data_IF_278885447973
#
_entry.id   IF_278885447973
#
_cell.length_a   1.000
_cell.length_b   1.000
_cell.length_c   1.000
_cell.angle_alpha   90.00
_cell.angle_beta   90.00
_cell.angle_gamma   90.00
#
_symmetry.space_group_name_H-M   'P 1'
#
loop_
_entity.id
_entity.type
_entity.pdbx_description
1 polymer ?
#
# COMPACT_ATOMS: atom_id res chain seq x y z
N UNK A 1 23.34 15.22 -14.73
CA UNK A 1 23.04 14.83 -13.29
C UNK A 1 22.71 16.42 -12.68
N UNK A 2 23.92 17.11 -12.75
CA UNK A 2 23.85 18.30 -11.85
C UNK A 2 22.84 18.96 -12.10
N UNK A 3 22.16 19.54 -13.04
CA UNK A 3 21.01 20.35 -13.50
C UNK A 3 19.50 19.62 -12.34
N UNK A 4 19.61 18.80 -12.65
CA UNK A 4 18.55 17.74 -11.87
C UNK A 4 19.07 18.51 -10.11
N UNK A 5 20.28 18.31 -9.72
CA UNK A 5 20.43 18.44 -8.57
C UNK A 5 20.42 20.24 -7.72
N UNK A 6 20.50 20.69 -8.82
CA UNK A 6 20.60 22.42 -9.16
C UNK A 6 18.91 23.04 -8.91
N UNK A 7 17.97 22.18 -9.81
CA UNK A 7 16.71 22.20 -9.23
C UNK A 7 15.84 22.23 -7.75
N UNK A 8 16.57 21.12 -7.66
CA UNK A 8 16.39 20.71 -6.30
C UNK A 8 16.51 21.76 -5.02
N UNK A 9 18.20 21.92 -5.39
CA UNK A 9 18.64 23.01 -4.32
C UNK A 9 18.08 24.08 -4.29
N UNK A 10 17.17 24.73 -5.74
CA UNK A 10 17.13 25.84 -5.58
C UNK A 10 15.36 25.87 -5.13
N UNK A 11 14.89 24.52 -4.57
CA UNK A 11 13.40 24.32 -3.51
C UNK A 11 13.73 24.82 -2.52
N UNK A 12 12.47 25.02 -1.46
CA UNK A 12 12.22 25.34 -0.26
C UNK A 12 12.05 23.93 0.09
N UNK A 13 12.40 23.77 1.58
CA UNK A 13 12.02 22.77 2.61
C UNK A 13 10.48 22.27 2.25
N UNK A 14 9.83 22.99 2.51
CA UNK A 14 8.51 22.34 1.93
C UNK A 14 7.88 21.99 1.12
N UNK A 15 8.31 22.45 -0.23
CA UNK A 15 8.01 22.05 -1.86
C UNK A 15 8.22 21.39 -2.19
N UNK A 16 9.67 20.91 -1.47
CA UNK A 16 10.46 19.38 -1.85
C UNK A 16 9.90 18.41 -0.91
N UNK A 17 8.90 18.63 0.44
CA UNK A 17 8.50 17.42 1.20
C UNK A 17 7.44 17.18 0.08
N UNK A 18 6.38 18.23 -0.04
CA UNK A 18 5.34 18.33 -1.39
C UNK A 18 5.25 19.11 -2.18
N UNK A 19 6.13 18.12 -3.34
CA UNK A 19 6.03 18.96 -4.55
C UNK A 19 4.70 19.25 -5.31
N UNK A 20 3.46 18.82 -4.59
CA UNK A 20 2.09 19.51 -5.30
C UNK A 20 1.80 21.11 -4.98
N UNK A 21 2.53 21.22 -4.18
CA UNK A 21 2.04 22.84 -3.81
C UNK A 21 2.86 23.75 -4.77
N UNK A 22 3.44 23.32 -5.76
CA UNK A 22 4.38 24.23 -7.26
C UNK A 22 3.82 24.62 -7.85
N UNK A 23 2.96 25.48 -7.63
CA UNK A 23 2.72 26.27 -8.97
C UNK A 23 3.10 27.19 -9.71
N UNK A 24 2.56 28.04 -11.15
CA UNK A 24 3.63 28.58 -12.29
C UNK A 24 4.38 29.71 -11.73
N UNK A 25 4.22 30.25 -10.55
CA UNK A 25 5.60 31.28 -9.80
C UNK A 25 6.12 30.87 -9.01
N UNK A 26 6.46 29.80 -8.36
CA UNK A 26 6.99 28.69 -8.00
C UNK A 26 7.97 28.05 -8.55
N UNK A 27 7.41 27.54 -9.59
CA UNK A 27 8.42 26.96 -10.65
C UNK A 27 8.94 27.96 -11.98
N UNK A 28 8.69 29.65 -11.85
CA UNK A 28 9.45 30.23 -12.22
C UNK A 28 10.93 30.63 -11.11
N UNK A 29 10.52 30.60 -9.99
CA UNK A 29 11.62 31.00 -9.12
C UNK A 29 12.38 30.15 -9.35
N UNK A 30 12.20 28.66 -9.29
CA UNK A 30 12.84 27.75 -9.22
C UNK A 30 13.89 27.51 -9.93
N UNK A 31 13.47 27.80 -11.48
CA UNK A 31 13.84 27.83 -12.95
C UNK A 31 14.75 28.59 -12.86
N UNK A 32 14.59 30.08 -12.59
CA UNK A 32 15.75 31.14 -12.40
C UNK A 32 16.54 31.30 -11.78
N UNK A 33 16.87 30.48 -9.98
CA UNK A 33 17.63 30.23 -9.38
C UNK A 33 18.30 29.25 -9.84
N UNK A 34 17.80 28.29 -10.24
CA UNK A 34 18.89 27.12 -10.71
C UNK A 34 19.33 27.03 -12.26
N UNK A 35 19.47 28.23 -13.27
CA UNK A 35 19.78 28.71 -14.64
C UNK A 35 19.20 27.42 -15.41
N UNK A 36 17.96 27.49 -15.22
CA UNK A 36 17.13 26.03 -16.48
C UNK A 36 16.00 26.94 -16.64
N UNK A 37 15.05 26.13 -17.72
CA UNK A 37 14.25 26.35 -18.31
C UNK A 37 12.79 26.18 -17.65
N UNK A 38 12.01 26.42 -16.60
CA UNK A 38 10.24 25.93 -16.76
C UNK A 38 10.07 24.53 -16.92
N UNK A 39 10.25 24.46 -18.43
CA UNK A 39 10.04 23.00 -18.92
C UNK A 39 11.09 22.07 -18.17
N UNK A 40 12.21 22.14 -18.31
CA UNK A 40 13.02 21.29 -17.63
C UNK A 40 12.54 21.03 -16.12
N UNK A 41 12.00 22.30 -15.25
CA UNK A 41 11.44 21.64 -13.96
C UNK A 41 9.95 21.08 -13.72
N UNK A 42 9.39 21.41 -14.80
CA UNK A 42 8.29 19.96 -14.79
C UNK A 42 8.31 18.89 -15.77
N UNK A 43 9.49 18.62 -16.18
CA UNK A 43 10.21 17.12 -16.80
C UNK A 43 10.53 16.35 -15.17
N UNK A 44 11.38 17.19 -14.33
CA UNK A 44 11.76 16.78 -13.27
C UNK A 44 10.48 16.26 -12.37
N UNK A 45 9.75 17.46 -12.41
CA UNK A 45 8.50 17.05 -11.10
C UNK A 45 7.37 16.11 -11.86
N UNK A 46 7.54 15.63 -13.20
CA UNK A 46 6.96 14.45 -13.51
C UNK A 46 7.48 13.21 -13.32
N UNK A 47 8.62 13.04 -12.87
CA UNK A 47 9.37 12.05 -12.79
C UNK A 47 9.40 11.55 -11.11
N UNK A 48 9.54 12.68 -10.69
CA UNK A 48 9.66 12.33 -9.20
C UNK A 48 7.72 11.81 -9.36
N UNK A 49 6.75 11.96 -9.25
CA UNK A 49 5.68 11.78 -9.27
C UNK A 49 5.29 10.30 -10.03
N UNK A 50 5.95 10.13 -11.01
CA UNK A 50 5.92 8.54 -11.34
C UNK A 50 6.25 7.67 -10.62
N UNK A 51 7.58 8.04 -10.51
CA UNK A 51 8.55 7.11 -9.12
C UNK A 51 7.91 7.12 -7.96
N UNK A 52 7.14 7.83 -7.47
CA UNK A 52 6.27 8.43 -5.89
C UNK A 52 5.24 7.36 -6.20
N UNK A 53 4.19 7.22 -7.68
CA UNK A 53 3.57 6.65 -7.86
C UNK A 53 3.31 5.50 -8.00
N UNK A 54 5.00 4.60 -8.47
CA UNK A 54 5.35 3.44 -8.34
C UNK A 54 5.53 2.95 -7.30
N UNK A 55 6.44 3.79 -6.07
CA UNK A 55 6.67 3.35 -4.58
C UNK A 55 5.48 2.72 -4.23
N UNK A 56 4.53 3.84 -4.69
CA UNK A 56 2.97 3.72 -3.87
C UNK A 56 1.98 2.62 -4.11
N UNK A 57 2.34 1.91 -5.41
CA UNK A 57 1.66 0.41 -6.03
C UNK A 57 2.25 -0.22 -5.55
N UNK A 58 4.05 -0.01 -5.84
CA UNK A 58 4.30 -1.77 -4.87
C UNK A 58 4.51 -1.47 -3.65
N UNK A 59 4.38 -0.32 -2.61
CA UNK A 59 3.52 -0.57 -1.29
C UNK A 59 2.52 -1.43 -1.27
N UNK A 60 1.61 -1.01 -1.93
CA UNK A 60 -0.26 -1.12 -1.41
C UNK A 60 -0.16 -2.63 -2.28
N UNK A 61 0.36 -2.59 -3.54
CA UNK A 61 -0.12 -3.93 -4.52
C UNK A 61 0.82 -5.16 -3.89
N UNK A 62 2.25 -4.91 -3.65
CA UNK A 62 3.44 -5.98 -3.02
C UNK A 62 3.16 -6.62 -2.03
N UNK A 63 2.54 -5.61 -1.01
CA UNK A 63 2.38 -6.70 0.53
C UNK A 63 1.27 -6.72 0.52
N UNK A 64 -0.17 -6.37 -0.13
CA UNK A 64 -1.16 -7.11 0.57
C UNK A 64 -1.61 -7.94 -0.67
N UNK A 65 -1.43 -7.92 -1.68
CA UNK A 65 -1.28 -9.28 -2.45
C UNK A 65 -0.39 -10.37 -2.48
N UNK A 66 0.55 -10.57 -2.37
CA UNK A 66 1.49 -11.30 -1.56
C UNK A 66 1.48 -12.22 -0.66
N UNK A 67 0.78 -11.26 0.83
CA UNK A 67 -0.35 -11.60 1.70
C UNK A 67 -1.47 -12.37 1.52
N UNK A 68 -2.30 -12.15 0.63
CA UNK A 68 -3.24 -12.83 0.49
C UNK A 68 -3.12 -14.08 -0.50
N UNK A 69 -2.10 -13.95 -1.54
CA UNK A 69 -1.66 -14.83 -2.00
C UNK A 69 -0.93 -16.21 -1.46
N UNK A 70 -0.42 -15.60 -0.82
CA UNK A 70 0.43 -16.72 0.99
C UNK A 70 -0.62 -17.08 1.29
N UNK A 71 -1.38 -16.25 2.19
CA UNK A 71 -2.62 -16.86 2.88
C UNK A 71 -3.69 -17.74 2.20
N UNK A 72 -3.82 -17.40 0.66
CA UNK A 72 -4.86 -18.92 -0.38
C UNK A 72 -3.90 -20.29 -0.55
N UNK A 73 -2.25 -19.69 -0.66
CA UNK A 73 -1.22 -21.57 -0.60
C UNK A 73 -1.51 -21.74 0.53
N UNK A 74 -1.16 -21.17 1.35
CA UNK A 74 -1.88 -21.90 3.10
C UNK A 74 -3.11 -22.51 3.67
N UNK A 75 -3.54 -22.34 2.62
CA UNK A 75 -5.22 -22.58 2.68
C UNK A 75 -5.95 -21.99 3.62
N UNK A 76 -5.76 -20.22 4.61
CA UNK A 76 -6.02 -19.75 5.18
C UNK A 76 -7.23 -18.69 4.06
N UNK A 77 -8.14 -18.68 5.01
CA UNK A 77 -9.40 -18.07 4.52
C UNK A 77 -9.35 -16.67 4.51
N UNK A 78 -10.07 -15.84 3.76
CA UNK A 78 -10.21 -14.44 4.82
C UNK A 78 -11.01 -14.29 5.81
N UNK A 79 -11.92 -15.19 6.47
CA UNK A 79 -12.54 -15.72 7.15
C UNK A 79 -11.50 -16.05 8.55
N UNK A 80 -10.48 -16.75 7.86
CA UNK A 80 -9.54 -17.33 9.18
C UNK A 80 -8.51 -16.34 9.33
N UNK A 81 -8.15 -14.95 8.60
CA UNK A 81 -7.75 -14.03 8.56
C UNK A 81 -8.38 -13.00 9.52
N UNK A 82 -9.49 -12.63 9.49
CA UNK A 82 -10.46 -12.27 10.12
C UNK A 82 -10.35 -12.49 11.44
N UNK A 83 -10.04 -13.44 11.79
CA UNK A 83 -10.10 -13.89 13.48
C UNK A 83 -9.23 -13.94 13.94
N UNK A 84 -7.48 -13.48 13.24
CA UNK A 84 -6.08 -13.60 13.01
C UNK A 84 -5.96 -12.03 13.31
N UNK A 85 -6.43 -11.17 12.05
CA UNK A 85 -6.00 -9.99 12.15
C UNK A 85 -6.84 -8.74 13.04
N UNK A 86 -8.13 -9.43 13.54
CA UNK A 86 -8.76 -8.38 14.84
C UNK A 86 -8.20 -8.60 15.80
N UNK A 87 -6.63 -9.24 16.27
CA UNK A 87 -6.34 -9.15 17.58
C UNK A 87 -5.30 -8.22 18.31
N UNK A 88 -4.95 -6.74 17.25
CA UNK A 88 -4.30 -5.95 18.20
C UNK A 88 -4.93 -5.71 19.85
N UNK A 89 -4.94 -7.15 20.13
CA UNK A 89 -5.43 -6.88 21.87
C UNK A 89 -5.85 -8.24 22.53
N UNK A 90 -5.08 -8.52 23.08
CA UNK A 90 -4.52 -9.71 23.95
C UNK A 90 -4.62 -11.22 23.17
N UNK A 91 -3.25 -11.82 23.65
CA UNK A 91 -3.80 -13.68 23.57
C UNK A 91 -4.47 -13.72 24.74
N UNK A 92 -5.58 -14.71 24.37
CA UNK A 92 -6.78 -15.48 25.35
C UNK A 92 -6.01 -16.30 25.48
N UNK A 93 -5.64 -17.26 26.57
CA UNK A 93 -5.94 -18.98 26.79
C UNK A 93 -4.53 -19.53 26.60
N UNK A 94 -3.66 -19.45 26.51
CA UNK A 94 -2.68 -20.46 26.88
C UNK A 94 -3.25 -20.88 28.70
N UNK A 95 -4.11 -21.74 28.40
CA UNK A 95 -5.11 -21.82 29.87
C UNK A 95 -6.41 -22.71 29.86
N UNK A 96 -6.77 -23.99 30.27
CA UNK A 96 -7.72 -24.24 30.42
C UNK A 96 -8.38 -24.93 29.72
N UNK A 97 -8.26 -26.95 29.90
CA UNK A 97 -8.51 -27.94 29.54
C UNK A 97 -9.84 -27.89 28.85
N UNK A 98 -10.09 -28.97 27.98
CA UNK A 98 -11.64 -28.94 27.15
C UNK A 98 -11.82 -29.63 25.81
N UNK A 99 -10.98 -30.94 25.86
CA UNK A 99 -11.61 -31.54 24.42
C UNK A 99 -12.62 -31.30 23.87
N UNK A 100 -13.46 -30.52 22.61
CA UNK A 100 -14.70 -30.51 22.08
C UNK A 100 -15.32 -32.30 22.78
N UNK A 101 -16.35 -32.48 23.04
CA UNK A 101 -17.51 -33.99 23.13
C UNK A 101 -17.88 -33.58 21.80
N UNK A 102 -18.16 -34.30 20.73
CA UNK A 102 -19.18 -34.42 19.92
C UNK A 102 -18.96 -34.69 18.66
N UNK A 103 -18.49 -35.23 18.57
CA UNK A 103 -17.77 -36.53 17.37
C UNK A 103 -18.74 -37.26 17.23
N UNK A 104 -19.92 -37.41 16.60
CA UNK A 104 -21.09 -37.88 16.19
C UNK A 104 -22.63 -37.69 15.65
N UNK A 105 -22.35 -37.80 14.67
CA UNK A 105 -24.38 -37.54 13.86
C UNK A 105 -24.44 -37.18 12.79
N UNK A 106 -23.43 -37.88 11.14
CA UNK A 106 -24.85 -37.42 10.30
C UNK A 106 -25.67 -38.69 10.36
N UNK A 107 -26.84 -38.52 10.22
CA UNK A 107 -27.08 -38.89 8.52
C UNK A 107 -28.15 -38.06 8.12
N UNK A 108 -28.36 -38.28 6.55
CA UNK A 108 -29.62 -38.15 5.67
C UNK A 108 -29.97 -37.04 5.48
N UNK A 109 -31.04 -36.61 4.41
CA UNK A 109 -31.65 -37.11 3.56
C UNK A 109 -32.46 -36.10 2.81
N UNK A 110 -32.31 -35.62 1.44
CA UNK A 110 -33.34 -35.11 0.71
C UNK A 110 -33.40 -34.00 -0.16
N UNK A 111 -32.56 -33.70 -1.25
CA UNK A 111 -33.89 -34.64 -2.26
C UNK A 111 -34.31 -33.41 -2.99
N UNK A 112 -34.08 -33.19 -3.63
CA UNK A 112 -34.63 -31.46 -4.73
C UNK A 112 -34.07 -31.06 -6.04
N UNK A 113 -34.29 -32.15 -7.17
CA UNK A 113 -33.85 -31.63 -8.20
C UNK A 113 -35.01 -30.79 -9.28
N UNK A 114 -34.61 -29.72 -10.08
CA UNK A 114 -34.95 -29.38 -11.42
C UNK A 114 -36.10 -28.41 -10.83
N UNK A 115 -36.34 -27.41 -11.95
CA UNK A 115 -37.04 -26.71 -13.05
C UNK A 115 -35.61 -25.62 -13.21
#
# INVERSE_FOLDING_TARGET
LKRQEAIILSMTRKERRKPAILNASRRKRIAAGAGVTVQEVNKVLKMHQQMAGMMKKMRQKGGMKNMMNMAQAAGISPGDLAKMGGGAGGLPGLGGGGLPPGMGGLPGLGGGKKK
#
